data_IF_564868328432
#
_entry.id   IF_564868328432
#
_cell.length_a   1.000
_cell.length_b   1.000
_cell.length_c   1.000
_cell.angle_alpha   90.00
_cell.angle_beta   90.00
_cell.angle_gamma   90.00
#
_symmetry.space_group_name_H-M   'P 1'
#
loop_
_entity.id
_entity.type
_entity.pdbx_description
1 polymer ?
#
# COMPACT_ATOMS: atom_id res chain seq x y z
N UNK A 1 8.33 -5.88 -12.86
CA UNK A 1 8.63 -7.48 -13.53
C UNK A 1 7.02 -7.94 -13.04
N UNK A 2 6.48 -8.90 -13.60
CA UNK A 2 5.58 -9.53 -12.88
C UNK A 2 5.74 -10.80 -11.82
N UNK A 3 5.54 -10.57 -10.30
CA UNK A 3 5.66 -11.45 -10.02
C UNK A 3 5.00 -13.08 -10.16
N UNK A 4 5.42 -14.07 -10.96
CA UNK A 4 4.13 -15.47 -11.39
C UNK A 4 4.41 -16.04 -9.54
N UNK A 5 2.91 -15.99 -9.13
CA UNK A 5 2.75 -16.78 -7.57
C UNK A 5 1.98 -18.07 -8.19
N UNK A 6 2.70 -18.78 -9.07
CA UNK A 6 1.99 -20.27 -9.56
C UNK A 6 0.83 -20.09 -10.54
N UNK A 7 0.77 -21.53 -10.84
CA UNK A 7 -0.61 -21.93 -11.73
C UNK A 7 -1.96 -21.09 -11.30
N UNK A 8 -2.46 -21.39 -9.98
CA UNK A 8 -3.34 -20.62 -9.69
C UNK A 8 -3.38 -19.20 -9.85
N UNK A 9 -2.21 -18.38 -10.15
CA UNK A 9 -2.85 -17.08 -10.51
C UNK A 9 -3.93 -16.04 -10.82
N UNK A 10 -3.67 -16.95 -12.04
CA UNK A 10 -5.08 -16.63 -13.09
C UNK A 10 -6.53 -16.55 -12.43
N UNK A 11 -6.64 -17.95 -11.95
CA UNK A 11 -8.04 -17.94 -11.34
C UNK A 11 -8.43 -16.87 -10.15
N UNK A 12 -7.09 -16.94 -9.23
CA UNK A 12 -6.96 -15.76 -8.23
C UNK A 12 -7.55 -13.70 -8.93
N UNK A 13 -6.95 -13.91 -9.79
CA UNK A 13 -6.74 -12.81 -10.37
C UNK A 13 -8.45 -12.50 -11.47
N UNK A 14 -9.13 -13.64 -11.60
CA UNK A 14 -10.40 -13.48 -12.02
C UNK A 14 -11.44 -13.86 -11.09
N UNK A 15 -11.13 -14.25 -9.85
CA UNK A 15 -11.98 -13.75 -9.02
C UNK A 15 -11.88 -12.19 -8.12
N UNK A 16 -10.69 -11.97 -8.21
CA UNK A 16 -10.41 -10.49 -7.67
C UNK A 16 -10.83 -9.26 -8.81
N UNK A 17 -10.76 -9.71 -10.30
CA UNK A 17 -11.33 -8.72 -10.76
C UNK A 17 -12.76 -8.51 -10.97
N UNK A 18 -13.71 -9.92 -10.90
CA UNK A 18 -14.75 -9.90 -11.03
C UNK A 18 -16.13 -9.14 -9.72
N UNK A 19 -15.08 -8.58 -8.74
CA UNK A 19 -15.28 -7.70 -7.95
C UNK A 19 -15.25 -6.29 -8.13
N UNK A 20 -16.23 -6.19 -8.74
CA UNK A 20 -16.02 -4.67 -9.46
C UNK A 20 -16.23 -3.67 -8.33
N UNK A 21 -16.75 -3.58 -7.30
CA UNK A 21 -16.68 -2.56 -6.23
C UNK A 21 -15.88 -2.00 -6.20
N UNK A 22 -15.02 -3.37 -5.61
CA UNK A 22 -13.96 -3.17 -4.19
C UNK A 22 -12.43 -3.66 -4.92
N UNK A 23 -12.78 -4.56 -6.23
CA UNK A 23 -11.38 -4.18 -7.08
C UNK A 23 -11.18 -2.76 -7.68
N UNK A 24 -9.79 -2.54 -7.40
CA UNK A 24 -9.39 -0.98 -7.62
C UNK A 24 -7.90 -1.23 -8.34
N UNK A 25 -7.95 -1.02 -9.61
CA UNK A 25 -6.95 -0.96 -10.38
C UNK A 25 -5.98 0.22 -9.96
N UNK A 26 -4.26 -0.31 -9.29
CA UNK A 26 -3.29 1.28 -8.77
C UNK A 26 -3.64 1.88 -10.12
N UNK A 27 -4.02 3.53 -10.10
CA UNK A 27 -4.13 4.30 -10.84
C UNK A 27 -2.58 4.97 -10.74
N UNK A 28 -1.73 4.44 -9.92
CA UNK A 28 -0.06 5.57 -9.66
C UNK A 28 0.53 4.62 -10.87
N UNK A 29 0.92 5.02 -12.22
CA UNK A 29 1.68 4.51 -12.99
C UNK A 29 3.15 5.14 -13.64
N UNK A 30 3.29 6.17 -12.24
CA UNK A 30 4.55 6.96 -12.30
C UNK A 30 5.32 6.72 -12.09
N UNK A 31 6.53 7.14 -12.35
CA UNK A 31 8.36 7.07 -11.51
C UNK A 31 7.86 6.75 -9.91
N UNK A 32 8.89 5.96 -9.29
CA UNK A 32 8.96 6.35 -8.02
C UNK A 32 8.98 7.96 -7.57
N UNK A 33 8.72 8.12 -6.16
CA UNK A 33 8.52 9.42 -6.12
C UNK A 33 9.50 10.07 -4.83
N UNK A 34 10.18 11.64 -5.38
CA UNK A 34 11.39 11.65 -4.53
C UNK A 34 11.09 10.64 -2.81
N UNK A 35 9.73 11.13 -1.54
CA UNK A 35 10.10 10.64 -0.76
C UNK A 35 9.92 9.24 -0.60
N UNK A 36 9.11 8.71 -1.57
CA UNK A 36 9.17 7.28 -1.62
C UNK A 36 10.43 6.77 -1.63
N UNK A 37 11.46 7.47 -2.93
CA UNK A 37 12.94 6.77 -2.44
C UNK A 37 13.89 6.77 -1.70
N UNK A 38 12.96 7.93 -0.45
CA UNK A 38 13.77 7.94 0.72
C UNK A 38 12.84 7.04 2.08
N UNK A 39 11.91 7.12 2.01
CA UNK A 39 10.78 7.00 2.83
C UNK A 39 10.50 5.18 2.98
N UNK A 40 9.74 4.81 1.70
CA UNK A 40 9.07 4.09 1.35
C UNK A 40 9.60 2.70 2.53
N UNK A 41 10.78 2.32 2.30
CA UNK A 41 11.38 0.50 3.26
C UNK A 41 11.26 1.18 4.81
N UNK A 42 10.95 2.00 5.23
CA UNK A 42 10.65 2.22 6.65
C UNK A 42 9.31 2.31 6.71
N UNK A 43 8.70 2.78 6.25
CA UNK A 43 6.76 2.74 5.63
C UNK A 43 6.14 1.39 6.15
N UNK A 44 6.77 1.01 4.63
CA UNK A 44 6.56 -0.56 4.77
C UNK A 44 7.14 -1.72 5.79
N UNK A 45 7.99 -1.23 6.12
CA UNK A 45 8.79 -2.13 7.49
C UNK A 45 7.78 -1.94 8.80
N UNK A 46 7.42 -0.59 8.92
CA UNK A 46 6.23 -0.27 10.08
C UNK A 46 5.09 -1.02 10.16
N UNK A 47 4.44 -0.67 8.63
CA UNK A 47 3.13 -1.18 8.08
C UNK A 47 3.35 -3.34 8.35
N UNK A 48 4.40 -3.47 7.72
CA UNK A 48 4.31 -5.18 8.28
C UNK A 48 4.13 -5.72 9.46
N UNK A 49 5.08 -4.63 10.20
CA UNK A 49 5.16 -5.15 11.89
C UNK A 49 4.42 -5.48 12.00
N UNK A 50 3.15 -4.10 12.25
CA UNK A 50 1.94 -4.03 12.92
C UNK A 50 0.93 -4.94 12.34
N UNK A 51 1.04 -5.39 11.11
CA UNK A 51 0.10 -6.58 10.67
C UNK A 51 -0.01 -7.28 10.83
N UNK A 52 1.67 -7.82 11.11
CA UNK A 52 1.86 -9.30 11.90
C UNK A 52 1.63 -9.16 13.53
N UNK A 53 1.58 -8.18 13.74
CA UNK A 53 1.52 -8.38 15.68
C UNK A 53 0.16 -8.45 15.87
N UNK A 54 -0.84 -7.43 15.25
CA UNK A 54 -2.02 -7.43 15.35
C UNK A 54 -2.75 -9.08 14.82
N UNK A 55 -2.63 -9.82 13.78
CA UNK A 55 -2.83 -10.64 13.09
C UNK A 55 -2.71 -11.80 13.91
N UNK A 56 -1.06 -11.52 14.42
CA UNK A 56 -0.61 -12.76 16.00
C UNK A 56 -1.50 -12.37 17.38
N UNK A 57 -2.65 -11.46 17.74
CA UNK A 57 -2.65 -11.42 18.40
C UNK A 57 -1.69 -10.29 19.99
N UNK A 58 -0.81 -9.79 19.17
CA UNK A 58 0.36 -9.54 20.44
C UNK A 58 0.01 -7.39 20.64
N UNK A 59 -0.76 -6.78 19.16
CA UNK A 59 -1.11 -5.82 19.42
C UNK A 59 -2.89 -6.07 19.08
N UNK A 60 -3.73 -5.17 19.63
CA UNK A 60 -5.29 -4.90 19.63
C UNK A 60 -5.37 -4.03 18.67
N UNK A 61 -6.15 -4.20 17.48
CA UNK A 61 -6.90 -3.73 16.21
C UNK A 61 -6.86 -2.16 16.53
N UNK A 62 -6.86 -1.49 17.42
CA UNK A 62 -6.91 -0.12 17.97
C UNK A 62 -5.35 0.24 17.83
N UNK A 63 -4.16 -0.28 18.10
CA UNK A 63 -3.31 0.04 17.57
C UNK A 63 -3.08 0.58 16.28
N UNK A 64 -3.91 0.09 15.48
CA UNK A 64 -3.75 0.73 13.83
C UNK A 64 -3.90 2.39 13.52
N UNK A 65 -4.87 3.15 14.58
CA UNK A 65 -4.84 4.81 14.70
C UNK A 65 -3.97 4.54 14.65
N UNK A 66 -2.67 4.52 15.88
CA UNK A 66 -1.55 5.00 16.32
C UNK A 66 -0.60 5.04 15.11
N UNK A 67 -0.64 3.65 14.39
CA UNK A 67 0.06 3.67 13.32
C UNK A 67 -0.06 4.36 12.39
N UNK A 68 -1.32 4.47 11.82
CA UNK A 68 -1.36 5.55 10.55
C UNK A 68 -1.05 6.98 10.71
N UNK A 69 -1.51 7.38 12.34
CA UNK A 69 -0.33 9.02 12.69
C UNK A 69 1.23 8.80 12.38
N UNK A 70 2.11 7.66 12.91
CA UNK A 70 3.33 7.21 12.85
C UNK A 70 3.72 7.10 10.91
N UNK A 71 2.75 6.36 10.52
CA UNK A 71 2.92 6.48 9.05
C UNK A 71 2.63 7.70 8.14
N UNK A 72 2.22 8.49 8.37
CA UNK A 72 1.53 9.96 8.21
C UNK A 72 2.99 11.10 8.60
N UNK A 73 3.49 11.06 10.25
CA UNK A 73 4.34 11.08 10.00
C UNK A 73 5.95 10.78 9.53
N UNK A 74 6.04 9.63 9.28
CA UNK A 74 7.22 8.99 8.48
C UNK A 74 7.50 9.32 7.29
N UNK A 75 6.58 10.36 6.40
CA UNK A 75 6.58 10.55 5.04
C UNK A 75 5.14 10.29 4.57
N UNK A 76 4.13 9.33 5.21
CA UNK A 76 3.22 8.84 4.25
C UNK A 76 2.69 10.48 3.70
N UNK A 77 1.99 11.16 4.21
CA UNK A 77 1.21 12.38 3.55
C UNK A 77 1.70 12.85 2.86
N UNK A 78 3.02 13.03 2.56
CA UNK A 78 4.36 14.06 1.48
C UNK A 78 4.01 12.80 0.51
N UNK A 79 4.39 11.48 0.79
CA UNK A 79 4.32 10.31 -0.72
C UNK A 79 2.49 10.33 -1.42
N UNK A 80 1.53 10.29 -0.62
CA UNK A 80 -0.03 10.67 -0.81
C UNK A 80 -0.02 12.11 -1.63
N UNK A 81 0.25 13.13 -1.64
CA UNK A 81 -0.07 14.56 -1.62
C UNK A 81 1.24 14.01 -3.59
N UNK A 82 2.42 13.78 -3.05
CA UNK A 82 3.34 13.47 -4.61
C UNK A 82 2.08 12.64 -5.48
N UNK A 83 1.54 11.63 -4.92
CA UNK A 83 1.11 10.46 -6.13
C UNK A 83 -0.14 10.83 -6.63
N UNK A 84 -1.21 11.92 -5.90
CA UNK A 84 -2.49 12.52 -5.96
C UNK A 84 -1.57 14.06 -7.09
N UNK A 85 -0.77 14.21 -7.31
CA UNK A 85 0.26 15.70 -7.77
C UNK A 85 -0.17 15.10 -9.11
N UNK A 86 1.00 14.03 -9.30
CA UNK A 86 1.12 13.50 -10.56
C UNK A 86 0.25 12.64 -11.07
N UNK A 87 -0.74 12.25 -10.51
CA UNK A 87 -2.40 11.95 -11.12
C UNK A 87 -3.29 12.74 -11.93
N UNK A 88 -3.22 14.14 -11.20
CA UNK A 88 -3.65 15.05 -11.19
C UNK A 88 -3.45 16.06 -12.72
N UNK A 89 -1.87 15.37 -13.01
CA UNK A 89 -1.28 15.79 -14.49
C UNK A 89 -0.93 15.11 -15.41
N UNK A 90 -1.76 13.64 -15.75
CA UNK A 90 -1.83 12.90 -16.12
C UNK A 90 -3.21 12.42 -16.76
N UNK A 91 -4.21 13.19 -16.06
CA UNK A 91 -5.94 12.04 -15.67
C UNK A 91 -6.32 13.20 -16.97
#
# INVERSE_FOLDING_TARGET
MAVNYGKDTPAAAEVLLSQEEISKMDMFTGPVTATMKSKWDYLTKIENQLLNEVIYGKQPVEAFDKFVQTWKEGGGDQITKEVNDWYQSVK
#
